data_IF_196990339350
#
_entry.id   IF_196990339350
#
_cell.length_a   1.000
_cell.length_b   1.000
_cell.length_c   1.000
_cell.angle_alpha   90.00
_cell.angle_beta   90.00
_cell.angle_gamma   90.00
#
_symmetry.space_group_name_H-M   'P 1'
#
loop_
_entity.id
_entity.type
_entity.pdbx_description
1 polymer ?
#
# COMPACT_ATOMS: atom_id res chain seq x y z
N UNK A 1 -7.23 22.25 3.58
CA UNK A 1 -8.04 21.52 3.93
C UNK A 1 -7.64 20.09 4.05
N UNK A 2 -9.07 19.53 4.86
CA UNK A 2 -8.62 18.39 5.95
C UNK A 2 -9.72 17.15 4.83
N UNK A 3 -9.04 15.75 4.98
CA UNK A 3 -10.44 14.73 4.77
C UNK A 3 -11.21 14.85 5.86
N UNK A 4 -12.82 14.63 5.78
CA UNK A 4 -13.24 14.37 6.78
C UNK A 4 -13.00 12.91 8.23
N UNK A 5 -12.22 12.12 7.04
CA UNK A 5 -11.52 10.80 7.75
C UNK A 5 -10.29 11.92 8.87
N UNK A 6 -9.40 12.50 8.39
CA UNK A 6 -8.83 13.34 9.64
C UNK A 6 -9.62 14.27 10.54
N UNK A 7 -10.42 14.88 10.21
CA UNK A 7 -11.06 15.38 11.09
C UNK A 7 -12.07 14.88 12.21
N UNK A 8 -12.39 14.00 11.53
CA UNK A 8 -12.86 12.71 12.44
C UNK A 8 -12.26 12.29 13.72
N UNK A 9 -11.61 12.03 13.39
CA UNK A 9 -10.49 11.22 14.05
C UNK A 9 -9.18 11.85 14.24
N UNK A 10 -9.38 13.20 14.41
CA UNK A 10 -8.01 13.74 15.43
C UNK A 10 -6.36 13.47 14.58
N UNK A 11 -6.37 13.05 13.10
CA UNK A 11 -5.26 12.33 12.80
C UNK A 11 -4.77 13.54 11.32
N UNK A 12 -3.58 13.70 10.81
CA UNK A 12 -3.06 14.25 9.93
C UNK A 12 -2.66 13.37 8.83
N UNK A 13 -3.55 12.77 7.79
CA UNK A 13 -3.16 12.16 6.95
C UNK A 13 -3.46 12.68 5.57
N UNK A 14 -4.02 14.12 5.29
CA UNK A 14 -4.29 14.65 4.37
C UNK A 14 -3.39 15.64 3.84
N UNK A 15 -4.00 16.12 2.55
CA UNK A 15 -2.89 16.80 1.26
C UNK A 15 -1.92 16.26 0.39
N UNK A 16 -1.19 16.72 -0.57
CA UNK A 16 -0.76 16.11 -1.46
C UNK A 16 1.06 17.01 -0.84
N UNK A 17 1.94 15.92 -1.27
CA UNK A 17 3.16 16.44 -1.07
C UNK A 17 3.87 15.83 -2.41
N UNK A 18 4.27 16.94 -3.67
CA UNK A 18 4.71 16.58 -4.51
C UNK A 18 6.22 15.45 -4.16
N UNK A 19 6.65 14.68 -5.62
CA UNK A 19 7.93 13.78 -5.04
C UNK A 19 9.04 14.70 -5.02
N UNK A 20 9.09 15.85 -5.82
CA UNK A 20 10.63 16.37 -5.75
C UNK A 20 10.63 17.17 -4.27
N UNK A 21 9.28 17.01 -3.36
CA UNK A 21 9.40 17.70 -2.12
C UNK A 21 9.77 16.46 -1.04
N UNK A 22 9.69 15.33 -1.69
CA UNK A 22 9.95 14.01 -0.61
C UNK A 22 11.20 14.07 -0.87
N UNK A 23 12.32 14.73 -0.30
CA UNK A 23 13.94 14.30 -0.46
C UNK A 23 13.93 13.60 1.08
N UNK A 24 14.98 12.60 1.18
CA UNK A 24 15.52 11.62 2.11
C UNK A 24 17.42 11.54 2.48
N UNK A 25 17.95 12.09 1.09
CA UNK A 25 18.93 11.80 0.48
C UNK A 25 19.48 10.52 0.30
N UNK A 26 18.28 9.55 -0.03
CA UNK A 26 18.47 8.19 -0.72
C UNK A 26 18.46 8.61 -1.84
N UNK A 27 19.19 7.21 -2.00
CA UNK A 27 19.24 6.89 -3.96
C UNK A 27 17.90 7.23 -4.71
N UNK A 28 16.93 6.62 -3.74
CA UNK A 28 15.32 5.96 -4.29
C UNK A 28 14.74 7.22 -4.48
N UNK A 29 14.95 8.36 -3.94
CA UNK A 29 14.65 9.98 -4.05
C UNK A 29 14.00 10.57 -5.13
N UNK A 30 14.90 9.74 -6.53
CA UNK A 30 14.38 10.51 -8.09
C UNK A 30 13.04 9.93 -8.44
N UNK A 31 12.81 8.23 -7.59
CA UNK A 31 11.94 7.58 -7.91
C UNK A 31 10.56 7.71 -6.92
N UNK A 32 10.53 8.49 -6.23
CA UNK A 32 9.20 8.84 -5.55
C UNK A 32 8.32 9.36 -5.70
N UNK A 33 6.81 8.85 -5.66
CA UNK A 33 6.03 9.88 -6.49
C UNK A 33 5.41 10.54 -5.53
N UNK A 34 4.33 11.44 -5.27
CA UNK A 34 3.76 12.29 -5.08
C UNK A 34 2.81 11.42 -3.63
N UNK A 35 2.81 11.71 -2.31
CA UNK A 35 2.38 11.57 -0.95
C UNK A 35 1.03 11.86 -1.58
N UNK A 36 0.12 10.93 -1.41
CA UNK A 36 -1.60 11.60 -1.09
C UNK A 36 -1.89 10.62 0.10
N UNK A 37 -3.16 10.64 0.35
CA UNK A 37 -3.64 9.45 1.01
C UNK A 37 -4.70 8.90 1.13
N UNK A 38 -4.48 7.56 0.85
CA UNK A 38 -6.21 6.81 -0.02
C UNK A 38 -7.32 6.85 0.51
N UNK A 39 -7.96 7.28 -0.34
CA UNK A 39 -9.45 7.05 0.00
C UNK A 39 -9.91 5.67 0.86
N UNK A 40 -10.84 6.34 1.77
CA UNK A 40 -11.26 5.16 2.91
C UNK A 40 -11.79 4.12 2.72
N UNK A 41 -12.80 4.70 1.33
CA UNK A 41 -13.76 3.67 0.41
C UNK A 41 -12.90 3.07 -0.07
N UNK A 42 -11.81 3.16 -0.89
CA UNK A 42 -11.32 2.45 -2.01
C UNK A 42 -10.53 1.45 -1.19
N UNK A 43 -9.69 1.66 0.09
CA UNK A 43 -9.22 0.74 1.23
C UNK A 43 -9.73 -0.09 1.32
N UNK A 44 -11.39 0.09 1.55
CA UNK A 44 -11.67 -0.49 1.80
C UNK A 44 -12.55 -1.87 0.93
N UNK A 45 -12.88 -1.02 0.05
CA UNK A 45 -13.27 -2.41 -1.23
C UNK A 45 -12.34 -2.95 -1.72
N UNK A 46 -11.00 -2.11 -1.68
CA UNK A 46 -9.71 -3.73 -2.16
C UNK A 46 -9.28 -4.80 -1.42
N UNK A 47 -9.82 -4.58 0.23
CA UNK A 47 -9.35 -5.21 1.19
C UNK A 47 -10.62 -6.07 1.48
N UNK A 48 -12.02 -5.86 1.13
CA UNK A 48 -13.16 -6.75 0.87
C UNK A 48 -13.09 -7.59 -0.57
N UNK A 49 -12.36 -6.97 -1.66
CA UNK A 49 -12.50 -7.99 -2.51
C UNK A 49 -10.71 -8.90 -2.53
N UNK A 50 -10.04 -8.37 -1.82
CA UNK A 50 -8.86 -9.53 -1.29
C UNK A 50 -9.73 -10.81 -0.24
N UNK A 51 -10.33 -10.11 0.65
CA UNK A 51 -10.88 -11.59 1.16
C UNK A 51 -11.64 -12.24 0.26
N UNK A 52 -12.42 -12.00 -0.53
CA UNK A 52 -13.34 -12.73 -1.57
C UNK A 52 -12.54 -13.74 -2.11
N UNK A 53 -11.31 -13.27 -2.84
CA UNK A 53 -10.52 -13.77 -3.75
C UNK A 53 -10.05 -15.34 -2.92
N UNK A 54 -10.25 -15.77 -1.41
CA UNK A 54 -9.74 -16.67 -0.86
C UNK A 54 -8.60 -16.22 -0.48
N UNK A 55 -7.94 -16.23 -0.11
CA UNK A 55 -6.23 -15.85 0.42
C UNK A 55 -6.00 -17.33 1.24
N UNK A 56 -5.01 -17.57 0.92
CA UNK A 56 -4.28 -18.70 1.83
C UNK A 56 -4.59 -19.13 3.12
N UNK A 57 -4.46 -17.95 4.08
CA UNK A 57 -4.99 -17.22 5.48
C UNK A 57 -5.91 -16.24 5.49
N UNK A 58 -6.13 -16.92 6.86
CA UNK A 58 -7.76 -15.97 7.39
C UNK A 58 -6.69 -14.48 7.58
N UNK A 59 -7.64 -13.49 8.12
CA UNK A 59 -7.13 -11.66 8.17
C UNK A 59 -6.02 -11.94 9.19
N UNK A 60 -6.84 -13.01 10.30
CA UNK A 60 -5.84 -13.05 11.97
C UNK A 60 -4.49 -13.56 11.55
N UNK A 61 -4.28 -14.59 10.78
CA UNK A 61 -3.05 -14.79 10.37
C UNK A 61 -2.05 -14.00 9.49
N UNK A 62 -2.32 -13.20 8.81
CA UNK A 62 -1.98 -12.12 7.74
C UNK A 62 -1.49 -10.96 8.60
N UNK A 63 -0.20 -10.62 8.02
CA UNK A 63 0.51 -9.41 8.06
C UNK A 63 0.17 -8.59 7.30
N UNK A 64 -0.90 -7.41 7.46
CA UNK A 64 -0.58 -6.28 6.58
C UNK A 64 0.70 -5.33 6.59
N UNK A 65 1.17 -5.18 5.74
CA UNK A 65 2.21 -4.77 4.77
C UNK A 65 2.04 -3.58 3.96
N UNK A 66 2.09 -2.10 4.72
CA UNK A 66 1.90 -0.66 4.21
C UNK A 66 3.33 -0.43 3.50
N UNK A 67 3.64 -0.28 2.24
CA UNK A 67 4.59 0.14 1.22
C UNK A 67 4.30 1.21 0.58
N UNK A 68 5.15 2.43 1.29
CA UNK A 68 5.03 3.63 1.19
C UNK A 68 4.46 4.13 2.01
N UNK A 69 4.61 3.97 3.48
CA UNK A 69 3.55 3.98 4.43
C UNK A 69 3.07 5.90 4.42
N UNK A 70 3.84 6.91 3.95
CA UNK A 70 3.56 8.10 4.07
C UNK A 70 3.23 8.66 5.44
N UNK A 71 2.18 9.31 5.43
CA UNK A 71 1.41 9.84 6.53
C UNK A 71 0.94 8.83 7.39
N UNK A 72 0.73 7.63 6.94
CA UNK A 72 0.13 6.10 7.62
C UNK A 72 -1.30 6.07 7.38
N UNK A 73 -1.74 6.54 6.80
CA UNK A 73 -3.57 6.49 6.09
C UNK A 73 -4.42 5.23 6.17
N UNK A 74 -3.22 4.07 5.31
CA UNK A 74 -3.92 2.72 5.29
C UNK A 74 -3.50 1.83 6.58
N UNK A 75 -2.55 2.12 7.44
CA UNK A 75 -2.07 1.87 8.15
C UNK A 75 -3.21 1.78 9.45
N UNK A 76 -3.73 3.20 9.60
CA UNK A 76 -4.40 3.20 10.68
C UNK A 76 -5.90 2.61 10.11
N UNK A 77 -6.33 2.60 9.03
CA UNK A 77 -7.49 2.14 8.20
C UNK A 77 -7.53 0.25 8.60
N UNK A 78 -6.29 0.04 8.21
CA UNK A 78 -6.07 -1.68 8.51
C UNK A 78 -5.87 -2.22 10.07
N UNK A 79 -5.59 -1.16 11.09
CA UNK A 79 -5.15 -1.58 12.32
C UNK A 79 -7.04 -1.73 12.98
N UNK A 80 -7.67 -0.97 12.49
CA UNK A 80 -9.25 -1.40 12.85
C UNK A 80 -9.87 -2.77 12.59
N UNK A 81 -8.87 -3.31 11.45
CA UNK A 81 -9.29 -4.74 10.95
C UNK A 81 -8.42 -5.75 11.86
N UNK A 82 -8.59 -7.22 12.03
CA UNK A 82 -8.08 -7.87 12.88
C UNK A 82 -6.91 -8.78 12.14
N UNK A 83 -6.26 -8.14 11.79
CA UNK A 83 -4.55 -8.08 11.49
C UNK A 83 -4.14 -9.05 12.27
N UNK A 84 -3.28 -10.00 11.92
CA UNK A 84 -1.72 -10.35 12.86
C UNK A 84 -1.18 -9.04 13.30
N UNK A 85 -0.99 -7.96 12.52
CA UNK A 85 0.17 -7.07 12.77
C UNK A 85 -0.19 -6.08 11.51
N UNK A 86 0.29 -4.84 11.81
CA UNK A 86 0.44 -3.41 10.69
C UNK A 86 1.45 -3.27 10.85
N UNK A 87 1.93 -3.25 9.75
CA UNK A 87 3.36 -2.78 9.35
C UNK A 87 3.96 -1.63 8.20
N UNK A 88 3.80 -0.36 8.34
CA UNK A 88 4.37 0.58 7.68
C UNK A 88 5.68 0.51 7.53
N UNK A 89 5.54 0.73 5.96
CA UNK A 89 7.85 0.89 5.73
C UNK A 89 8.14 2.22 4.83
N UNK A 90 8.40 3.37 5.41
CA UNK A 90 8.51 4.79 4.74
C UNK A 90 9.74 5.78 4.73
N UNK A 91 10.38 5.82 3.12
CA UNK A 91 11.38 6.29 3.48
C UNK A 91 11.81 7.26 4.21
N UNK A 92 10.71 8.58 3.60
CA UNK A 92 11.13 10.06 4.15
C UNK A 92 10.67 10.19 5.51
N UNK A 93 11.82 10.37 6.49
CA UNK A 93 11.71 10.78 7.63
C UNK A 93 10.83 12.04 8.13
N UNK A 94 10.41 12.97 7.32
CA UNK A 94 9.31 13.74 7.69
C UNK A 94 7.79 13.40 7.86
N UNK A 95 7.61 12.59 6.57
CA UNK A 95 6.01 11.40 7.19
C UNK A 95 6.00 10.59 7.77
N UNK A 96 7.05 10.13 8.17
CA UNK A 96 7.62 8.61 9.19
C UNK A 96 7.06 9.55 10.71
N UNK A 97 7.34 11.10 11.08
CA UNK A 97 7.35 11.78 12.02
C UNK A 97 5.91 12.10 12.31
N UNK A 98 5.41 12.68 11.22
CA UNK A 98 3.33 12.62 11.15
C UNK A 98 3.07 10.99 11.37
N UNK A 99 3.10 9.98 10.63
CA UNK A 99 2.72 8.79 10.81
C UNK A 99 2.51 8.55 12.35
N UNK A 100 3.89 8.32 12.89
CA UNK A 100 3.81 8.31 14.31
C UNK A 100 3.26 8.82 15.23
N UNK A 101 2.89 10.12 14.60
CA UNK A 101 1.89 10.81 15.83
C UNK A 101 0.49 10.14 15.72
N UNK A 102 -0.07 10.24 14.64
CA UNK A 102 -1.12 9.20 14.18
C UNK A 102 -1.39 8.42 14.47
N UNK A 103 -0.66 7.40 14.57
CA UNK A 103 -0.34 6.15 15.25
C UNK A 103 -0.74 6.54 16.78
N UNK A 104 0.16 6.74 17.57
CA UNK A 104 0.04 7.37 18.74
C UNK A 104 -1.48 7.74 18.88
N UNK A 105 -2.07 8.95 18.39
CA UNK A 105 -3.31 8.81 18.27
C UNK A 105 -4.61 8.03 18.50
N UNK A 106 -4.27 7.43 17.41
CA UNK A 106 -4.89 5.85 16.88
C UNK A 106 -5.13 5.00 18.12
N UNK A 107 -4.39 4.87 18.96
CA UNK A 107 -3.81 4.07 19.78
C UNK A 107 -4.63 4.09 20.93
N UNK A 108 -4.47 5.76 21.47
CA UNK A 108 -5.09 6.50 22.43
C UNK A 108 -6.20 6.23 22.67
N UNK A 109 -7.04 6.23 21.45
CA UNK A 109 -8.82 6.61 20.67
C UNK A 109 -9.25 5.01 20.91
N UNK A 110 -8.47 4.30 21.66
CA UNK A 110 -8.53 2.49 21.23
C UNK A 110 -9.59 1.87 19.92
N UNK A 111 -8.27 2.73 18.76
CA UNK A 111 -9.14 1.78 17.48
C UNK A 111 -8.41 1.25 16.76
N UNK A 112 -7.54 0.77 17.38
CA UNK A 112 -6.43 -0.27 17.07
C UNK A 112 -6.58 -1.56 17.75
N UNK A 113 -7.21 -2.40 16.52
CA UNK A 113 -7.12 -4.02 16.67
C UNK A 113 -5.96 -4.57 16.77
N UNK A 114 -5.02 -4.06 15.58
CA UNK A 114 -4.10 -4.94 15.44
C UNK A 114 -3.56 -4.04 15.94
N UNK A 115 -1.94 -4.17 16.21
CA UNK A 115 -0.93 -4.37 16.42
C UNK A 115 -0.32 -3.72 15.48
N UNK A 116 0.39 -2.03 15.69
CA UNK A 116 0.98 -1.36 14.15
C UNK A 116 2.40 -0.85 14.67
N UNK A 117 3.65 -1.29 13.89
CA UNK A 117 4.70 -0.91 13.57
C UNK A 117 5.25 0.03 12.63
N UNK A 118 5.96 1.11 12.39
CA UNK A 118 6.47 1.73 11.23
C UNK A 118 8.26 1.97 11.62
N UNK A 119 8.50 1.57 10.72
CA UNK A 119 9.30 1.58 10.28
C UNK A 119 10.49 2.23 9.43
N UNK A 120 11.34 3.56 9.24
CA UNK A 120 11.80 4.14 8.65
C UNK A 120 12.98 3.61 7.34
N UNK A 121 12.64 3.53 6.64
CA UNK A 121 13.64 2.85 5.37
C UNK A 121 13.08 2.47 4.00
N UNK A 122 13.95 1.77 3.29
CA UNK A 122 13.58 1.19 2.40
C UNK A 122 12.91 0.02 1.69
N UNK A 123 11.42 0.38 1.38
CA UNK A 123 10.62 -1.01 0.95
C UNK A 123 11.08 -2.21 0.11
N UNK A 124 12.31 -1.99 -1.06
CA UNK A 124 12.69 -2.15 -1.61
C UNK A 124 13.98 -3.22 -1.07
N UNK A 125 13.87 -2.66 0.60
CA UNK A 125 15.18 -3.47 1.23
C UNK A 125 14.65 -4.41 2.44
N UNK A 126 13.57 -4.00 2.08
CA UNK A 126 12.76 -4.13 3.54
C UNK A 126 12.73 -6.10 3.75
N UNK A 127 12.75 -6.29 4.57
CA UNK A 127 12.88 -7.91 5.64
C UNK A 127 11.24 -7.96 6.08
N UNK A 128 11.19 -8.70 4.61
CA UNK A 128 9.81 -8.74 5.01
C UNK A 128 9.39 -10.32 6.21
N UNK A 129 8.68 -9.96 7.20
CA UNK A 129 8.51 -11.11 7.84
C UNK A 129 7.51 -12.40 7.48
N UNK A 130 8.25 -13.53 8.97
CA UNK A 130 7.87 -14.86 7.92
C UNK A 130 6.62 -15.15 8.50
N UNK A 131 5.53 -15.70 6.99
CA UNK A 131 4.46 -16.09 7.32
C UNK A 131 3.47 -15.39 6.17
N UNK A 132 2.15 -15.56 6.71
CA UNK A 132 0.86 -14.65 5.25
C UNK A 132 1.55 -13.25 5.41
N UNK A 133 1.23 -12.52 4.30
CA UNK A 133 1.53 -11.45 3.94
C UNK A 133 0.63 -10.87 3.12
N UNK A 134 0.06 -9.32 3.49
CA UNK A 134 -0.29 -8.65 2.16
C UNK A 134 -0.07 -7.68 2.31
N UNK A 135 1.32 -7.68 0.78
CA UNK A 135 1.42 -6.08 0.72
C UNK A 135 0.98 -4.72 -0.03
N UNK A 136 0.36 -3.78 0.71
CA UNK A 136 -0.34 -2.82 0.13
C UNK A 136 0.74 -1.48 -0.57
N UNK A 137 0.31 -1.06 -1.77
CA UNK A 137 0.81 -0.08 -2.02
C UNK A 137 -0.86 1.06 -2.87
N UNK A 138 0.16 2.19 -2.64
CA UNK A 138 -0.71 3.42 -3.27
C UNK A 138 0.08 4.02 -3.79
N UNK A 139 0.63 3.77 -5.27
CA UNK A 139 1.43 3.86 -6.13
C UNK A 139 3.28 4.89 -5.87
N UNK A 140 3.89 4.10 -4.56
CA UNK A 140 4.74 4.95 -3.93
C UNK A 140 6.07 5.01 -4.61
N UNK A 141 6.21 4.63 -6.26
CA UNK A 141 7.57 4.74 -6.44
C UNK A 141 7.62 4.44 -8.06
N UNK A 142 8.41 4.78 -8.71
CA UNK A 142 8.42 4.33 -10.14
C UNK A 142 8.99 2.81 -10.57
N UNK A 143 8.92 2.47 -11.67
CA UNK A 143 9.08 0.96 -12.39
C UNK A 143 10.34 0.68 -11.73
N UNK A 144 11.61 1.35 -11.54
CA UNK A 144 12.42 1.00 -11.44
C UNK A 144 12.77 0.31 -9.90
N UNK A 145 11.89 0.77 -8.90
CA UNK A 145 12.04 0.38 -7.56
C UNK A 145 11.10 -0.66 -7.41
N UNK A 146 10.02 -0.57 -8.27
CA UNK A 146 8.60 -1.62 -8.36
C UNK A 146 9.53 -2.73 -8.72
N UNK A 147 10.12 -3.26 -9.40
CA UNK A 147 10.92 -4.48 -9.88
C UNK A 147 11.92 -5.05 -8.61
N UNK A 148 12.71 -4.05 -7.80
CA UNK A 148 13.64 -4.07 -6.92
C UNK A 148 12.34 -5.21 -6.10
N UNK A 149 11.42 -4.56 -5.85
CA UNK A 149 10.73 -4.65 -4.78
C UNK A 149 10.00 -5.95 -5.24
N UNK A 150 9.35 -6.09 -6.23
CA UNK A 150 9.02 -7.79 -6.65
C UNK A 150 9.92 -8.69 -6.79
N UNK A 151 11.37 -7.87 -7.23
CA UNK A 151 12.54 -9.25 -6.87
C UNK A 151 12.76 -9.72 -5.29
N UNK A 152 12.93 -8.87 -4.17
CA UNK A 152 12.44 -9.26 -2.63
C UNK A 152 11.34 -9.95 -2.65
N UNK A 153 10.26 -9.72 -2.91
CA UNK A 153 9.29 -9.97 -2.24
C UNK A 153 9.41 -11.61 -2.92
N UNK A 154 9.80 -11.67 -4.39
CA UNK A 154 9.64 -13.18 -4.76
C UNK A 154 10.99 -14.12 -4.30
N UNK A 155 11.99 -14.12 -4.00
CA UNK A 155 13.33 -13.98 -3.04
C UNK A 155 12.25 -14.60 -1.92
N UNK A 156 11.89 -13.96 -0.95
CA UNK A 156 11.60 -13.51 0.49
C UNK A 156 10.66 -15.02 0.45
N UNK A 157 9.62 -15.03 -0.83
CA UNK A 157 8.19 -16.14 -0.80
C UNK A 157 8.38 -17.38 -1.66
N UNK A 158 9.82 -17.34 -2.36
CA UNK A 158 9.87 -18.45 -3.06
C UNK A 158 9.08 -19.63 -3.12
N UNK A 159 9.96 -20.48 -1.33
CA UNK A 159 9.21 -21.05 -1.35
C UNK A 159 7.61 -21.33 0.00
N UNK A 160 7.01 -20.52 -0.35
CA UNK A 160 5.74 -20.38 -0.08
C UNK A 160 5.00 -19.33 -0.55
N UNK A 161 4.40 -20.76 -1.93
CA UNK A 161 3.11 -19.91 -2.71
C UNK A 161 1.70 -19.61 -1.83
N UNK A 162 0.93 -18.95 -2.36
CA UNK A 162 0.11 -17.88 -1.94
C UNK A 162 0.12 -17.41 -0.65
N UNK A 163 1.14 -17.46 0.18
CA UNK A 163 1.11 -16.55 1.32
C UNK A 163 1.44 -14.75 1.26
N UNK A 164 1.85 -14.80 0.13
CA UNK A 164 1.83 -13.17 -0.23
C UNK A 164 0.91 -12.83 -1.43
N UNK A 165 0.11 -11.46 -0.96
CA UNK A 165 -0.49 -10.99 -2.02
C UNK A 165 -0.34 -9.67 -1.92
N UNK A 166 -0.42 -9.07 -3.37
CA UNK A 166 -0.61 -7.75 -3.40
C UNK A 166 -1.54 -6.56 -3.45
N UNK A 167 -1.96 -5.27 -2.96
CA UNK A 167 -3.08 -4.38 -3.51
C UNK A 167 -2.61 -3.70 -3.66
N UNK A 168 -2.70 -3.30 -4.91
CA UNK A 168 -2.24 -1.99 -5.85
C UNK A 168 -3.12 -0.46 -6.32
N UNK A 169 -3.23 0.48 -6.05
CA UNK A 169 -3.92 1.64 -5.57
C UNK A 169 -3.32 2.23 -6.68
N UNK A 170 -3.64 3.27 -7.68
CA UNK A 170 -3.29 3.71 -8.16
C UNK A 170 -1.97 3.24 -9.25
N UNK A 171 -2.46 2.04 -9.47
CA UNK A 171 -1.93 1.05 -10.88
C UNK A 171 -0.97 1.41 -11.68
N UNK A 172 -0.27 2.80 -11.49
CA UNK A 172 0.42 3.17 -12.71
C UNK A 172 1.76 1.91 -13.36
N UNK A 173 2.49 1.33 -12.13
CA UNK A 173 3.37 0.40 -12.43
C UNK A 173 2.97 -1.08 -13.07
N UNK A 174 1.37 -1.54 -13.67
CA UNK A 174 0.98 -2.65 -13.40
C UNK A 174 2.09 -3.57 -14.81
N UNK A 175 2.04 -2.52 -15.81
CA UNK A 175 3.14 -2.93 -16.78
C UNK A 175 4.64 -3.39 -16.18
N UNK A 176 4.43 -3.36 -14.51
CA UNK A 176 5.92 -4.15 -14.09
C UNK A 176 5.56 -5.66 -13.24
N UNK A 177 4.31 -5.61 -13.04
CA UNK A 177 3.78 -6.59 -12.27
C UNK A 177 3.02 -7.38 -13.26
N UNK A 178 2.55 -7.36 -14.45
CA UNK A 178 2.48 -8.12 -15.36
C UNK A 178 3.47 -9.11 -16.45
N UNK A 179 4.61 -8.30 -16.45
CA UNK A 179 6.10 -8.81 -16.73
C UNK A 179 6.65 -9.62 -15.92
N UNK A 180 6.03 -9.58 -14.71
CA UNK A 180 6.25 -10.26 -13.34
C UNK A 180 5.40 -11.81 -13.13
N UNK A 181 4.77 -11.99 -14.20
CA UNK A 181 3.12 -12.77 -14.68
C UNK A 181 4.38 -14.02 -14.65
N UNK A 182 5.27 -14.11 -15.73
CA UNK A 182 6.52 -15.46 -15.72
C UNK A 182 7.16 -16.20 -14.56
N UNK A 183 7.80 -15.31 -13.83
CA UNK A 183 7.81 -15.25 -12.17
C UNK A 183 7.09 -15.91 -11.15
N UNK A 184 5.69 -15.86 -11.51
CA UNK A 184 4.97 -16.59 -9.96
C UNK A 184 3.67 -15.56 -10.36
N UNK A 185 3.93 -14.54 -9.82
CA UNK A 185 2.42 -13.68 -9.72
C UNK A 185 1.63 -13.85 -10.48
N UNK A 186 0.32 -14.13 -9.89
CA UNK A 186 -1.12 -13.98 -11.12
C UNK A 186 -2.12 -13.40 -10.37
N UNK A 187 -2.17 -12.30 -11.79
CA UNK A 187 -3.18 -11.31 -11.41
C UNK A 187 -4.70 -11.75 -11.31
N UNK A 188 -5.08 -11.19 -10.02
CA UNK A 188 -6.53 -11.73 -9.65
C UNK A 188 -7.82 -10.70 -9.75
N UNK A 189 -7.31 -9.27 -10.13
CA UNK A 189 -8.08 -7.96 -10.38
C UNK A 189 -6.82 -7.26 -10.90
N UNK A 190 -7.94 -6.81 -11.57
CA UNK A 190 -7.78 -5.32 -12.44
C UNK A 190 -8.96 -4.96 -12.71
N UNK A 191 -8.58 -3.46 -12.40
CA UNK A 191 -9.58 -2.29 -12.83
C UNK A 191 -10.06 -0.87 -11.77
N UNK A 192 -11.31 -0.52 -12.27
CA UNK A 192 -11.56 0.48 -11.44
C UNK A 192 -12.27 0.02 -10.25
N UNK A 193 -12.31 0.87 -8.98
CA UNK A 193 -13.24 0.75 -7.55
C UNK A 193 -13.35 2.24 -7.24
N UNK A 194 -14.77 2.39 -7.06
CA UNK A 194 -15.36 3.43 -6.81
C UNK A 194 -14.90 3.98 -5.51
N UNK A 195 -15.10 5.44 -5.46
CA UNK A 195 -14.78 6.06 -4.10
C UNK A 195 -16.12 6.24 -3.71
N UNK A 196 -16.23 6.43 -2.29
CA UNK A 196 -17.63 6.87 -1.92
C UNK A 196 -17.86 8.90 -2.28
N UNK A 197 -19.12 8.83 -2.27
CA UNK A 197 -19.10 10.54 -2.56
C UNK A 197 -18.73 11.71 -1.39
N UNK A 198 -18.43 10.92 -0.22
CA UNK A 198 -17.83 11.64 0.79
C UNK A 198 -16.47 12.01 0.22
N UNK A 199 -15.73 10.82 0.06
CA UNK A 199 -14.40 10.97 -0.08
C UNK A 199 -13.82 11.56 -1.67
N UNK A 200 -14.88 11.37 -2.75
CA UNK A 200 -15.01 12.02 -4.28
C UNK A 200 -14.39 13.60 -3.80
N UNK A 201 -15.81 14.10 -3.20
CA UNK A 201 -15.87 15.39 -2.91
C UNK A 201 -14.74 15.81 -2.24
N UNK A 202 -14.32 15.34 -0.76
CA UNK A 202 -12.82 15.79 -0.40
C UNK A 202 -11.50 15.58 -0.86
N UNK A 203 -11.04 14.61 -1.97
CA UNK A 203 -10.48 14.54 -2.61
C UNK A 203 -10.29 15.98 -3.45
N UNK A 204 -11.34 15.80 -4.39
CA UNK A 204 -11.34 16.83 -5.06
C UNK A 204 -11.10 18.36 -4.65
N UNK A 205 -11.83 18.81 -3.42
CA UNK A 205 -11.64 19.54 -2.73
C UNK A 205 -9.88 20.06 -2.39
N UNK A 206 -9.50 19.03 -1.76
CA UNK A 206 -7.98 18.62 -1.26
C UNK A 206 -6.79 19.36 -2.33
N UNK A 207 -7.50 18.88 -3.49
CA UNK A 207 -6.38 18.28 -4.71
C UNK A 207 -7.10 19.95 -5.49
N UNK A 208 -7.71 20.53 -5.05
CA UNK A 208 -8.42 21.84 -6.02
C UNK A 208 -7.47 23.05 -5.41
N UNK A 209 -7.05 22.79 -4.33
CA UNK A 209 -6.48 23.96 -3.01
C UNK A 209 -5.04 23.68 -3.06
N UNK A 210 -4.26 23.17 -4.00
CA UNK A 210 -3.22 22.30 -4.04
C UNK A 210 -2.25 23.60 -5.06
N UNK A 211 -1.63 24.15 -4.54
CA UNK A 211 -0.61 25.16 -5.62
C UNK A 211 -0.29 24.22 -6.78
N UNK A 212 0.01 23.02 -7.11
CA UNK A 212 0.21 22.12 -7.68
C UNK A 212 -1.16 21.67 -8.57
N UNK A 213 -1.36 22.37 -9.73
CA UNK A 213 -2.66 21.88 -10.78
C UNK A 213 -2.25 20.58 -11.55
N UNK A 214 -1.33 19.48 -10.97
CA UNK A 214 -0.80 18.93 -11.91
C UNK A 214 -1.74 16.90 -11.36
N UNK A 215 -2.52 17.31 -10.69
CA UNK A 215 -2.92 16.06 -9.58
C UNK A 215 -4.66 16.10 -9.71
N UNK A 216 -5.31 15.49 -10.50
CA UNK A 216 -6.74 15.65 -10.88
C UNK A 216 -7.24 14.39 -9.82
N UNK A 217 -8.39 14.59 -9.46
CA UNK A 217 -9.24 13.59 -8.35
C UNK A 217 -10.37 12.93 -9.46
N UNK A 218 -11.03 11.75 -9.69
CA UNK A 218 -11.78 10.89 -10.07
C UNK A 218 -12.92 10.45 -9.18
N UNK A 219 -13.97 9.88 -9.88
CA UNK A 219 -14.68 9.09 -8.70
C UNK A 219 -14.00 7.51 -9.03
N UNK A 220 -13.22 7.06 -9.20
CA UNK A 220 -12.43 5.85 -9.56
C UNK A 220 -10.99 6.05 -8.98
N UNK A 221 -10.53 4.75 -8.51
CA UNK A 221 -9.20 4.84 -8.93
C UNK A 221 -8.96 3.22 -9.43
N UNK A 222 -7.87 3.20 -10.22
CA UNK A 222 -7.23 2.01 -10.75
C UNK A 222 -6.82 1.59 -9.61
N UNK A 223 -7.02 -0.25 -9.84
CA UNK A 223 -6.85 -1.00 -8.59
C UNK A 223 -5.98 -2.82 -9.44
N UNK A 224 -5.45 -2.90 -8.77
CA UNK A 224 -5.07 -4.26 -8.98
C UNK A 224 -4.57 -5.00 -7.73
N UNK A 225 -5.08 -6.79 -7.86
CA UNK A 225 -4.72 -7.65 -6.55
C UNK A 225 -3.78 -8.83 -7.81
N UNK A 226 -2.82 -8.81 -6.44
CA UNK A 226 -1.88 -10.22 -7.44
C UNK A 226 -1.76 -10.85 -6.17
N UNK A 227 -1.50 -11.97 -6.43
CA UNK A 227 -0.90 -13.22 -5.80
C UNK A 227 0.43 -13.84 -6.23
N UNK A 228 1.57 -14.15 -5.25
CA UNK A 228 2.54 -15.01 -4.99
C UNK A 228 1.73 -16.49 -5.12
N UNK A 229 2.20 -17.04 -6.50
CA UNK A 229 2.20 -18.46 -6.92
C UNK A 229 3.42 -18.89 -7.25
N UNK A 230 4.73 -19.05 -6.47
CA UNK A 230 5.90 -19.29 -6.53
C UNK A 230 6.37 -19.66 -7.72
N UNK A 231 7.45 -19.72 -8.17
CA UNK A 231 7.85 -19.97 -9.87
C UNK A 231 7.75 -21.02 -10.42
N UNK A 232 7.31 -21.00 -11.14
CA UNK A 232 6.91 -22.33 -12.07
C UNK A 232 8.47 -23.39 -11.99
N UNK A 233 8.26 -24.08 -11.52
CA UNK A 233 9.64 -24.82 -11.44
C UNK A 233 9.50 -25.96 -12.87
N UNK A 234 9.82 -25.59 -13.88
CA UNK A 234 9.87 -25.79 -15.40
C UNK A 234 9.24 -27.69 -15.14
N UNK A 235 8.35 -28.02 -15.24
CA UNK A 235 7.91 -29.86 -15.67
C UNK A 235 9.14 -30.16 -15.82
N UNK A 236 10.05 -30.81 -15.60
CA UNK A 236 11.21 -31.31 -15.95
C UNK A 236 10.49 -32.04 -17.26
N UNK A 237 10.66 -32.17 -18.71
CA UNK A 237 10.20 -33.20 -19.54
C UNK A 237 10.98 -34.56 -19.15
N UNK A 238 9.89 -35.72 -18.37
CA UNK A 238 10.75 -36.95 -18.31
C UNK A 238 10.41 -37.29 -19.53
N UNK A 239 11.55 -37.32 -19.98
CA UNK A 239 11.72 -38.42 -21.12
C UNK A 239 11.72 -39.41 -20.85
#
# INVERSE_FOLDING_TARGET
MRHPFDAINGVRTSGLVAGRHLKSGHRHDRHATAYYGVAPSVFAALVRRWQRSRPAASIEETRFIDIGAGMGRAMLLAAEMPFRAVIGVELNQTLVRIARRNLTTWRKAGRAVAPMRLVCGDAAEFAFPPGPCVAFLFNPFGAAVMRRLLANLANRFENRPGELDILYVNNEQEAVLEAARGRGFVRLFVGEVRRSRTDAIADYRILANQPEGEYASGNYEDCSIWRWRGRDQGLGTRD
#
